data_IF_451200800840
#
_entry.id   IF_451200800840
#
_cell.length_a   1.000
_cell.length_b   1.000
_cell.length_c   1.000
_cell.angle_alpha   90.00
_cell.angle_beta   90.00
_cell.angle_gamma   90.00
#
_symmetry.space_group_name_H-M   'P 1'
#
loop_
_entity.id
_entity.type
_entity.pdbx_description
1 polymer ?
#
# COMPACT_ATOMS: atom_id res chain seq x y z
N UNK A 1 -5.49 -56.64 5.13
CA UNK A 1 -5.04 -55.14 3.53
C UNK A 1 -5.91 -53.78 4.88
N UNK A 2 -4.95 -53.51 5.90
CA UNK A 2 -5.58 -51.91 6.07
C UNK A 2 -5.37 -51.19 4.82
N UNK A 3 -6.64 -50.67 4.28
CA UNK A 3 -6.69 -49.41 3.93
C UNK A 3 -6.37 -48.50 4.66
N UNK A 4 -5.19 -48.24 4.44
CA UNK A 4 -4.66 -46.29 4.63
C UNK A 4 -5.92 -45.43 4.49
N UNK A 5 -6.69 -45.05 4.82
CA UNK A 5 -7.39 -43.64 4.23
C UNK A 5 -6.09 -42.57 4.19
N UNK A 6 -6.25 -42.23 3.23
CA UNK A 6 -5.12 -40.75 3.07
C UNK A 6 -6.24 -39.97 3.56
N UNK A 7 -5.61 -39.20 4.61
CA UNK A 7 -6.30 -37.66 5.43
C UNK A 7 -5.95 -36.53 4.43
N UNK A 8 -7.15 -36.14 4.09
CA UNK A 8 -7.48 -34.91 3.19
C UNK A 8 -7.68 -33.83 4.13
N UNK A 9 -7.75 -32.74 3.37
CA UNK A 9 -8.11 -31.24 4.26
C UNK A 9 -8.18 -30.42 3.40
N UNK A 10 -9.06 -29.30 3.40
CA UNK A 10 -9.45 -28.46 2.64
C UNK A 10 -8.79 -27.37 3.23
N UNK A 11 -7.76 -26.66 2.37
CA UNK A 11 -7.58 -25.14 2.57
C UNK A 11 -8.34 -23.41 2.47
N UNK A 12 -8.10 -23.15 2.68
CA UNK A 12 -8.50 -21.66 1.67
C UNK A 12 -7.56 -20.96 1.96
N UNK A 13 -7.76 -20.37 0.29
CA UNK A 13 -6.30 -19.78 -0.67
C UNK A 13 -7.11 -18.84 -0.99
N UNK A 14 -6.68 -17.82 -1.42
CA UNK A 14 -7.28 -16.77 -2.10
C UNK A 14 -6.44 -16.45 -3.72
N UNK A 15 -7.23 -15.87 -4.19
CA UNK A 15 -7.27 -15.54 -5.87
C UNK A 15 -6.16 -13.96 -5.42
N UNK A 16 -4.85 -13.87 -5.72
CA UNK A 16 -4.36 -12.25 -5.94
C UNK A 16 -4.90 -11.76 -7.37
N UNK A 17 -5.25 -12.07 -8.27
CA UNK A 17 -6.04 -11.63 -9.50
C UNK A 17 -7.26 -10.93 -9.02
N UNK A 18 -8.26 -11.94 -8.48
CA UNK A 18 -9.81 -11.19 -8.36
C UNK A 18 -9.76 -11.29 -6.68
N UNK A 19 -8.93 -11.25 -5.75
CA UNK A 19 -9.53 -11.16 -4.48
C UNK A 19 -10.39 -11.96 -3.66
N UNK A 20 -10.94 -12.95 -4.31
CA UNK A 20 -11.77 -13.91 -4.02
C UNK A 20 -11.14 -15.43 -3.29
N UNK A 21 -11.63 -15.66 -2.57
CA UNK A 21 -11.35 -16.87 -1.84
C UNK A 21 -11.71 -18.10 -2.74
N UNK A 22 -10.67 -19.58 -2.61
CA UNK A 22 -10.94 -20.50 -3.33
C UNK A 22 -10.48 -21.51 -2.65
N UNK A 23 -11.13 -23.25 -2.57
CA UNK A 23 -10.33 -24.82 -2.04
C UNK A 23 -9.21 -24.78 -2.05
N UNK A 24 -8.62 -25.64 -1.44
CA UNK A 24 -7.70 -26.43 -2.03
C UNK A 24 -7.39 -27.34 -1.22
N UNK A 25 -7.88 -28.66 -1.99
CA UNK A 25 -7.75 -29.76 -1.45
C UNK A 25 -6.60 -29.98 -1.21
N UNK A 26 -6.10 -30.87 -0.12
CA UNK A 26 -4.61 -31.38 -0.18
C UNK A 26 -5.07 -32.70 0.89
N UNK A 27 -4.09 -33.75 0.29
CA UNK A 27 -3.74 -35.11 0.64
C UNK A 27 -2.35 -35.29 1.11
N UNK A 28 -2.81 -35.98 2.39
CA UNK A 28 -1.35 -36.25 2.87
C UNK A 28 -0.70 -37.62 2.10
N UNK A 29 0.60 -37.60 1.64
CA UNK A 29 0.63 -38.53 0.75
C UNK A 29 2.78 -38.80 1.27
N UNK A 30 2.43 -39.87 2.21
CA UNK A 30 3.80 -40.46 2.89
C UNK A 30 3.97 -39.27 4.18
N UNK A 31 5.02 -38.53 4.22
CA UNK A 31 5.10 -37.42 5.40
C UNK A 31 4.18 -35.97 4.79
N UNK A 32 4.22 -35.95 3.40
CA UNK A 32 4.28 -34.64 2.67
C UNK A 32 2.62 -34.27 2.44
N UNK A 33 1.86 -33.21 2.83
CA UNK A 33 0.61 -32.56 2.18
C UNK A 33 0.92 -32.17 0.53
N UNK A 34 -0.01 -32.79 -0.20
CA UNK A 34 -0.10 -32.36 -1.77
C UNK A 34 -1.67 -31.52 -2.02
N UNK A 35 -1.35 -30.88 -2.94
CA UNK A 35 -2.44 -30.04 -3.50
C UNK A 35 -2.97 -31.18 -4.56
N UNK A 36 -4.27 -31.76 -4.46
CA UNK A 36 -4.72 -32.62 -5.06
C UNK A 36 -6.03 -31.74 -5.99
N UNK A 37 -6.79 -30.80 -5.60
CA UNK A 37 -7.46 -30.23 -6.33
C UNK A 37 -7.71 -29.03 -5.85
N UNK A 38 -8.29 -28.15 -6.52
CA UNK A 38 -8.82 -26.56 -6.79
C UNK A 38 -10.33 -26.29 -6.68
N UNK A 39 -10.84 -25.62 -6.18
CA UNK A 39 -12.35 -25.85 -6.12
C UNK A 39 -12.58 -24.31 -5.74
N UNK A 40 -13.36 -23.62 -6.67
CA UNK A 40 -14.17 -22.35 -6.44
C UNK A 40 -15.44 -22.77 -5.51
N UNK A 41 -15.02 -21.74 -4.15
CA UNK A 41 -15.96 -21.73 -2.99
C UNK A 41 -16.50 -20.00 -3.52
N UNK A 42 -17.84 -20.06 -2.85
CA UNK A 42 -18.41 -18.71 -2.82
C UNK A 42 -18.20 -18.36 -1.43
N UNK A 43 -18.54 -17.28 -1.06
CA UNK A 43 -18.22 -16.31 0.21
C UNK A 43 -18.44 -17.04 1.76
N UNK A 44 -19.74 -17.64 1.57
CA UNK A 44 -20.28 -18.19 2.63
C UNK A 44 -19.21 -19.65 2.87
N UNK A 45 -19.34 -20.47 2.11
CA UNK A 45 -18.42 -21.47 1.71
C UNK A 45 -16.81 -21.43 2.44
N UNK A 46 -16.17 -20.09 1.53
CA UNK A 46 -15.11 -19.50 2.30
C UNK A 46 -15.30 -19.24 3.69
N UNK A 47 -16.12 -18.91 4.31
CA UNK A 47 -15.94 -18.50 5.41
C UNK A 47 -16.02 -19.93 6.71
N UNK A 48 -16.68 -21.16 6.14
CA UNK A 48 -16.37 -21.89 6.76
C UNK A 48 -15.40 -23.57 7.05
N UNK A 49 -14.57 -23.03 6.02
CA UNK A 49 -13.25 -23.64 6.11
C UNK A 49 -12.59 -23.18 6.94
N UNK A 50 -12.06 -23.65 8.05
CA UNK A 50 -11.25 -23.72 8.75
C UNK A 50 -10.17 -25.02 8.81
N UNK A 51 -8.95 -24.70 8.58
CA UNK A 51 -7.96 -25.72 8.78
C UNK A 51 -6.86 -25.38 9.32
N UNK A 52 -6.21 -26.29 9.67
CA UNK A 52 -4.96 -26.44 10.56
C UNK A 52 -4.02 -27.26 9.63
N UNK A 53 -3.01 -26.78 9.43
CA UNK A 53 -2.11 -27.62 8.63
C UNK A 53 -0.53 -27.06 9.24
N UNK A 54 0.31 -27.82 10.02
CA UNK A 54 1.76 -27.09 10.07
C UNK A 54 2.51 -27.06 8.70
N UNK A 55 2.57 -26.02 8.31
CA UNK A 55 3.68 -25.43 7.24
C UNK A 55 4.97 -26.53 6.80
N UNK A 56 5.36 -27.16 7.86
CA UNK A 56 6.60 -27.78 8.07
C UNK A 56 6.63 -29.20 7.32
N UNK A 57 5.16 -29.43 6.64
CA UNK A 57 4.79 -30.73 6.10
C UNK A 57 4.30 -30.38 5.17
N UNK A 58 4.10 -29.31 4.09
CA UNK A 58 3.81 -28.60 3.39
C UNK A 58 4.87 -28.73 2.30
N UNK A 59 4.57 -29.35 0.73
CA UNK A 59 5.24 -29.58 -0.49
C UNK A 59 5.14 -28.38 -1.49
N UNK A 60 5.63 -27.14 -1.35
CA UNK A 60 5.44 -26.29 -2.54
C UNK A 60 6.30 -27.09 -3.58
N UNK A 61 5.46 -27.35 -4.60
CA UNK A 61 6.38 -27.86 -6.47
C UNK A 61 5.73 -27.17 -7.42
N UNK A 62 6.60 -26.89 -7.99
CA UNK A 62 6.53 -26.33 -9.24
C UNK A 62 5.25 -27.02 -10.43
N UNK A 63 4.71 -27.58 -9.63
CA UNK A 63 3.58 -28.27 -10.34
C UNK A 63 2.23 -28.43 -10.10
N UNK A 64 1.72 -27.03 -9.93
CA UNK A 64 0.06 -26.82 -8.89
C UNK A 64 -0.33 -26.75 -9.95
N UNK A 65 -1.83 -27.17 -9.48
CA UNK A 65 -2.96 -26.89 -10.21
C UNK A 65 -3.11 -25.14 -10.33
N UNK A 66 -3.42 -24.93 -11.28
CA UNK A 66 -4.56 -23.72 -11.61
C UNK A 66 -5.38 -23.18 -10.88
N UNK A 67 -5.41 -21.94 -10.46
CA UNK A 67 -6.44 -21.09 -9.52
C UNK A 67 -7.85 -21.64 -9.98
N UNK A 68 -8.65 -22.04 -9.06
CA UNK A 68 -9.92 -21.75 -9.88
C UNK A 68 -10.78 -20.73 -10.15
N UNK A 69 -10.01 -19.54 -9.46
CA UNK A 69 -10.26 -18.28 -9.93
C UNK A 69 -9.67 -17.31 -11.34
N UNK A 70 -8.67 -17.62 -11.39
CA UNK A 70 -8.19 -16.71 -12.47
C UNK A 70 -7.23 -17.80 -13.56
N UNK A 71 -6.79 -18.90 -13.42
CA UNK A 71 -6.17 -20.07 -14.09
C UNK A 71 -4.66 -20.29 -13.78
N UNK A 72 -4.14 -19.52 -12.86
CA UNK A 72 -2.96 -19.06 -12.61
C UNK A 72 -2.86 -19.99 -12.15
N UNK A 73 -1.16 -20.76 -12.10
CA UNK A 73 -0.49 -21.89 -11.77
C UNK A 73 0.48 -21.45 -10.57
N UNK A 74 0.48 -20.61 -10.10
CA UNK A 74 1.02 -19.91 -9.27
C UNK A 74 0.94 -19.92 -8.18
N UNK A 75 0.86 -20.70 -6.76
CA UNK A 75 0.53 -20.22 -5.84
C UNK A 75 1.82 -20.20 -4.78
N UNK A 76 2.27 -18.68 -4.09
CA UNK A 76 2.78 -18.29 -3.04
C UNK A 76 2.10 -19.28 -1.45
N UNK A 77 3.16 -19.96 -0.64
CA UNK A 77 3.40 -19.85 0.48
C UNK A 77 3.84 -18.82 1.20
N UNK A 78 3.13 -18.16 2.22
CA UNK A 78 4.23 -17.70 2.95
C UNK A 78 5.26 -18.47 3.89
N UNK A 79 6.43 -17.90 4.07
CA UNK A 79 7.74 -18.80 4.38
C UNK A 79 7.99 -17.92 5.26
N UNK A 80 7.36 -16.82 6.08
CA UNK A 80 7.70 -15.82 7.59
C UNK A 80 7.38 -17.17 8.09
N UNK A 81 6.29 -17.99 8.17
CA UNK A 81 6.15 -19.29 9.45
C UNK A 81 7.43 -20.13 9.40
N UNK A 82 8.21 -20.26 9.81
CA UNK A 82 8.47 -20.80 11.04
C UNK A 82 9.95 -20.90 12.17
N UNK A 83 10.39 -19.72 11.61
CA UNK A 83 12.17 -19.30 12.26
C UNK A 83 11.38 -18.27 13.30
N UNK A 84 10.90 -18.28 14.54
CA UNK A 84 10.65 -17.55 15.84
C UNK A 84 10.15 -16.08 15.17
N UNK A 85 9.45 -15.57 14.62
CA UNK A 85 8.97 -14.44 14.36
C UNK A 85 7.17 -15.03 14.56
N UNK A 86 6.96 -14.58 15.01
CA UNK A 86 5.55 -14.76 15.28
C UNK A 86 4.71 -13.91 14.18
N UNK A 87 4.14 -14.40 13.18
CA UNK A 87 3.35 -13.96 12.80
C UNK A 87 2.16 -14.31 13.62
N UNK A 88 2.16 -12.87 14.52
CA UNK A 88 1.08 -12.42 15.57
C UNK A 88 -0.28 -12.94 15.67
N UNK A 89 -0.62 -13.08 14.07
CA UNK A 89 -2.04 -13.16 13.69
C UNK A 89 -2.33 -14.79 13.48
N UNK A 90 -2.68 -15.23 14.79
CA UNK A 90 -3.12 -17.05 14.33
C UNK A 90 -3.78 -17.36 13.22
N UNK A 91 -2.88 -18.61 13.33
CA UNK A 91 -2.81 -19.69 12.10
C UNK A 91 -4.14 -19.97 11.32
N UNK A 92 -4.58 -18.61 10.92
CA UNK A 92 -5.40 -18.70 9.74
C UNK A 92 -4.45 -18.83 8.04
N UNK A 93 -4.61 -19.96 8.19
CA UNK A 93 -3.58 -20.44 6.62
C UNK A 93 -4.99 -19.96 5.59
N UNK A 94 -4.90 -18.46 5.17
CA UNK A 94 -5.16 -18.21 4.45
C UNK A 94 -3.40 -18.41 4.00
N UNK A 95 -3.06 -18.75 2.70
CA UNK A 95 -1.95 -19.13 1.69
C UNK A 95 -1.27 -17.61 1.32
N UNK A 96 -2.00 -16.57 2.29
CA UNK A 96 -1.77 -15.10 1.98
C UNK A 96 -1.39 -14.73 3.26
N UNK A 97 -0.41 -14.57 3.19
CA UNK A 97 0.33 -13.70 4.29
C UNK A 97 -0.19 -12.33 3.86
N UNK A 98 -0.80 -11.29 4.48
CA UNK A 98 -0.84 -10.04 4.18
C UNK A 98 0.68 -9.16 4.12
N UNK A 99 1.33 -9.64 4.59
CA UNK A 99 2.51 -9.20 4.63
C UNK A 99 3.77 -10.00 3.43
N UNK A 100 3.18 -11.01 3.32
CA UNK A 100 4.44 -11.92 2.44
C UNK A 100 3.87 -11.82 1.15
N UNK A 101 2.88 -11.34 0.92
CA UNK A 101 1.50 -11.64 -0.29
C UNK A 101 1.51 -10.68 -1.53
N UNK A 102 2.23 -9.72 -1.37
CA UNK A 102 1.99 -8.48 -2.39
C UNK A 102 2.37 -8.56 -3.52
N UNK A 103 3.44 -9.89 -3.91
CA UNK A 103 4.22 -10.08 -4.63
C UNK A 103 4.22 -11.85 -4.87
N UNK A 104 4.11 -12.65 -5.71
CA UNK A 104 5.35 -13.58 -6.01
C UNK A 104 6.31 -13.39 -6.19
N UNK A 105 6.41 -13.80 -4.59
CA UNK A 105 8.20 -13.74 -4.52
C UNK A 105 8.80 -15.33 -5.32
N UNK A 106 9.22 -15.10 -6.02
CA UNK A 106 10.37 -16.42 -6.18
C UNK A 106 11.45 -16.34 -5.21
N UNK A 107 11.27 -17.06 -3.97
CA UNK A 107 12.26 -17.17 -2.98
C UNK A 107 13.61 -17.51 -3.15
N UNK A 108 13.34 -18.32 -4.62
CA UNK A 108 14.77 -19.37 -5.14
C UNK A 108 15.78 -17.66 -5.92
N UNK A 109 15.06 -16.96 -6.28
CA UNK A 109 16.05 -15.89 -6.69
C UNK A 109 15.98 -13.92 -5.56
N UNK A 110 16.79 -14.58 -4.78
CA UNK A 110 17.38 -13.50 -4.03
C UNK A 110 16.38 -11.94 -4.10
N UNK A 111 15.99 -11.95 -2.79
CA UNK A 111 16.27 -10.99 -2.24
C UNK A 111 15.96 -9.34 -2.34
N UNK A 112 15.20 -9.00 -3.48
CA UNK A 112 15.92 -7.70 -4.26
C UNK A 112 13.84 -6.88 -4.03
N UNK A 113 13.12 -8.30 -4.17
CA UNK A 113 11.70 -7.54 -4.60
C UNK A 113 10.87 -8.32 -4.15
N UNK A 114 10.83 -8.17 -3.07
CA UNK A 114 9.79 -8.29 -1.78
C UNK A 114 9.24 -7.23 -1.29
N UNK A 115 8.55 -5.98 -1.99
CA UNK A 115 8.58 -4.73 -1.19
C UNK A 115 7.82 -4.41 0.17
N UNK A 116 7.42 -5.81 0.85
CA UNK A 116 6.56 -5.63 2.32
C UNK A 116 7.20 -6.45 3.62
N UNK A 117 8.19 -7.58 2.93
CA UNK A 117 8.53 -8.19 4.09
C UNK A 117 10.45 -7.90 4.75
N UNK A 118 10.79 -7.89 3.58
CA UNK A 118 12.31 -7.32 3.58
C UNK A 118 12.54 -5.84 4.43
N UNK A 119 11.77 -4.93 4.30
CA UNK A 119 11.74 -3.38 4.53
C UNK A 119 11.19 -3.35 5.54
N UNK A 120 10.68 -4.06 6.78
CA UNK A 120 10.81 -3.69 8.19
C UNK A 120 11.61 -3.88 8.90
N UNK A 121 12.02 -1.98 9.06
CA UNK A 121 13.79 -1.83 9.86
C UNK A 121 14.17 -2.18 9.24
N UNK A 122 14.68 -1.70 7.96
CA UNK A 122 15.70 -1.24 7.35
C UNK A 122 16.23 0.11 7.18
N UNK A 123 15.57 1.15 7.87
CA UNK A 123 15.64 2.32 8.29
C UNK A 123 17.26 2.48 8.71
N UNK A 124 18.17 1.50 9.44
CA UNK A 124 18.84 1.09 9.93
C UNK A 124 20.13 0.22 9.68
N UNK A 125 20.22 0.26 7.94
CA UNK A 125 21.29 -0.57 7.71
C UNK A 125 22.55 0.09 7.67
N UNK A 126 23.70 -0.85 8.20
CA UNK A 126 24.59 0.09 8.84
C UNK A 126 25.21 0.40 7.21
N UNK A 127 25.63 -0.79 6.71
CA UNK A 127 26.58 -0.24 5.54
C UNK A 127 26.05 -0.04 4.41
N UNK A 128 24.85 0.56 4.69
CA UNK A 128 23.85 1.34 3.22
C UNK A 128 24.52 2.33 2.94
N UNK A 129 24.53 2.67 1.56
CA UNK A 129 25.70 4.09 0.94
C UNK A 129 24.02 5.28 1.69
N UNK A 130 24.85 6.21 1.92
CA UNK A 130 23.78 7.04 2.74
C UNK A 130 23.56 8.61 1.62
N UNK A 131 22.18 8.95 1.08
CA UNK A 131 21.96 10.01 0.72
C UNK A 131 22.53 11.62 1.61
N UNK A 132 22.34 12.68 1.05
CA UNK A 132 23.08 13.81 1.56
C UNK A 132 21.91 14.05 3.46
N UNK A 133 21.08 13.19 3.29
CA UNK A 133 20.00 13.47 4.87
C UNK A 133 20.17 12.38 5.64
N UNK A 134 21.36 11.16 5.18
CA UNK A 134 21.39 10.09 5.99
C UNK A 134 20.76 9.14 5.59
N UNK A 135 19.76 9.05 4.57
CA UNK A 135 19.01 8.05 4.28
C UNK A 135 19.83 6.63 3.51
N UNK A 136 19.22 5.38 3.56
CA UNK A 136 19.85 4.68 2.84
C UNK A 136 19.70 5.26 1.46
N UNK A 137 20.35 4.70 0.27
CA UNK A 137 20.19 5.03 -1.06
C UNK A 137 20.05 3.95 -1.51
N UNK A 138 19.44 4.19 -2.77
CA UNK A 138 19.60 2.42 -3.68
C UNK A 138 18.11 2.28 -4.23
N UNK A 139 17.57 1.32 -5.42
CA UNK A 139 16.40 1.06 -5.47
C UNK A 139 16.21 -0.14 -4.87
N UNK A 140 16.92 -0.78 -4.05
CA UNK A 140 16.64 -2.09 -3.32
C UNK A 140 16.13 -1.22 -1.72
N UNK A 141 16.08 -0.20 -1.53
CA UNK A 141 16.01 0.30 -0.49
C UNK A 141 14.55 1.17 -0.51
N UNK A 142 13.96 1.33 -2.04
CA UNK A 142 12.95 1.64 -2.17
C UNK A 142 11.67 0.70 -2.17
N UNK A 143 10.80 0.95 -2.00
CA UNK A 143 9.29 0.13 -2.02
C UNK A 143 9.11 -0.29 -3.36
N UNK A 144 10.00 -0.04 -4.80
CA UNK A 144 9.79 -0.15 -6.09
C UNK A 144 11.24 -0.30 -6.66
N UNK A 145 11.36 -0.64 -7.08
CA UNK A 145 12.91 -0.75 -8.22
C UNK A 145 12.41 0.48 -9.39
N UNK A 146 13.38 1.12 -9.72
CA UNK A 146 13.45 1.69 -11.07
C UNK A 146 12.92 0.53 -12.22
N UNK A 147 11.93 1.75 -13.00
CA UNK A 147 10.75 1.18 -14.24
C UNK A 147 10.20 -0.16 -13.76
N UNK A 148 9.89 -0.75 -12.40
CA UNK A 148 8.67 -1.91 -12.28
C UNK A 148 7.68 -1.34 -12.05
N UNK A 149 7.16 -0.28 -12.00
CA UNK A 149 5.57 -0.22 -11.80
C UNK A 149 5.65 0.44 -13.53
N UNK A 150 5.97 -0.20 -14.63
CA UNK A 150 5.81 0.53 -16.01
C UNK A 150 4.50 -0.53 -16.42
N UNK A 151 3.55 0.26 -16.93
CA UNK A 151 2.43 0.45 -17.37
C UNK A 151 1.00 0.89 -16.21
N UNK A 152 1.71 1.11 -15.05
CA UNK A 152 0.75 1.83 -13.80
C UNK A 152 0.81 3.39 -14.22
N UNK A 153 -0.69 4.20 -13.81
CA UNK A 153 -0.66 5.12 -14.40
C UNK A 153 -1.11 6.27 -12.91
N UNK A 154 -0.93 7.24 -12.62
CA UNK A 154 -1.39 7.91 -11.23
C UNK A 154 -1.68 9.86 -12.10
N UNK A 155 -3.22 9.22 -11.47
CA UNK A 155 -4.26 10.62 -11.93
C UNK A 155 -3.98 11.63 -10.84
N UNK A 156 -3.44 12.72 -11.54
CA UNK A 156 -3.28 14.02 -10.10
C UNK A 156 -4.41 15.03 -10.48
N UNK A 157 -5.26 15.29 -9.73
CA UNK A 157 -5.67 16.42 -9.44
C UNK A 157 -5.14 17.21 -8.76
N UNK A 158 -4.20 18.33 -9.70
CA UNK A 158 -3.69 19.68 -8.80
C UNK A 158 -4.32 20.55 -8.78
N UNK A 159 -5.49 20.59 -7.78
CA UNK A 159 -6.33 22.33 -7.69
C UNK A 159 -5.64 23.08 -7.87
N UNK A 160 -4.84 23.08 -6.58
CA UNK A 160 -3.86 24.06 -6.22
C UNK A 160 -2.85 24.55 -7.06
N UNK A 161 -3.11 26.44 -7.20
CA UNK A 161 -2.43 27.08 -8.43
C UNK A 161 -1.30 26.94 -8.07
N UNK A 162 -0.58 27.19 -6.78
CA UNK A 162 0.74 27.35 -6.48
C UNK A 162 1.55 25.64 -5.77
N UNK A 163 1.19 24.85 -6.27
CA UNK A 163 1.63 23.72 -5.74
C UNK A 163 2.09 23.16 -7.42
N UNK A 164 3.62 22.99 -7.42
CA UNK A 164 4.21 22.63 -8.49
C UNK A 164 4.63 20.90 -8.40
N UNK A 165 4.09 20.10 -9.22
CA UNK A 165 4.22 18.59 -9.66
C UNK A 165 5.39 17.94 -10.07
N UNK A 166 6.19 18.61 -10.81
CA UNK A 166 7.35 18.42 -11.77
C UNK A 166 8.19 17.58 -10.61
N UNK A 167 8.95 18.05 -9.67
CA UNK A 167 9.88 17.23 -9.51
C UNK A 167 9.12 15.66 -8.49
N UNK A 168 8.41 15.64 -7.66
CA UNK A 168 7.36 14.18 -7.91
C UNK A 168 7.08 13.33 -9.36
N UNK A 169 6.73 14.05 -10.02
CA UNK A 169 6.50 13.67 -11.73
C UNK A 169 7.45 12.79 -12.22
N UNK A 170 8.64 13.26 -12.14
CA UNK A 170 9.96 13.25 -12.17
C UNK A 170 10.35 11.72 -11.14
N UNK A 171 10.28 11.74 -10.19
CA UNK A 171 10.91 10.62 -9.47
C UNK A 171 9.90 9.50 -9.97
N UNK A 172 8.27 9.82 -9.98
CA UNK A 172 7.22 8.82 -10.04
C UNK A 172 7.82 8.00 -11.38
N UNK A 173 7.83 8.90 -12.81
CA UNK A 173 8.39 8.64 -13.97
C UNK A 173 9.67 7.10 -13.72
N UNK A 174 10.47 7.80 -13.12
CA UNK A 174 11.50 7.17 -12.67
C UNK A 174 11.36 5.86 -12.01
N UNK A 175 10.25 5.22 -11.32
CA UNK A 175 9.92 4.33 -11.24
C UNK A 175 9.09 3.28 -11.78
N UNK A 176 8.75 3.88 -13.23
CA UNK A 176 8.00 3.44 -14.36
C UNK A 176 6.10 4.25 -14.65
N UNK A 177 5.89 5.00 -13.57
CA UNK A 177 4.32 5.45 -13.47
C UNK A 177 4.52 6.13 -14.78
N UNK A 178 3.09 6.24 -15.62
CA UNK A 178 2.87 7.19 -16.43
C UNK A 178 2.05 8.54 -15.54
N UNK A 179 2.17 9.64 -15.65
CA UNK A 179 1.78 10.81 -14.65
C UNK A 179 0.43 11.55 -15.89
N UNK A 180 -0.86 11.95 -15.40
CA UNK A 180 -1.62 12.67 -16.22
C UNK A 180 -2.14 13.20 -15.34
N UNK A 181 -1.76 14.42 -15.27
CA UNK A 181 -1.96 15.94 -14.34
C UNK A 181 -3.05 17.19 -14.86
N UNK A 182 -3.99 17.11 -14.10
CA UNK A 182 -4.74 18.45 -14.29
C UNK A 182 -4.73 19.25 -13.41
N UNK A 183 -4.86 20.85 -13.69
CA UNK A 183 -4.39 21.76 -13.37
C UNK A 183 -5.72 22.43 -12.58
N UNK A 184 -7.19 21.60 -13.61
CA UNK A 184 -7.94 22.54 -13.61
C UNK A 184 -9.11 20.97 -13.35
N UNK A 185 -9.91 20.93 -12.89
CA UNK A 185 -10.99 20.13 -12.34
C UNK A 185 -11.37 19.28 -14.36
N UNK A 186 -11.71 18.40 -14.43
CA UNK A 186 -11.63 17.74 -15.56
C UNK A 186 -13.18 17.75 -15.57
N UNK A 187 -13.95 17.29 -16.52
CA UNK A 187 -15.36 17.34 -17.15
C UNK A 187 -15.24 15.56 -16.24
N UNK A 188 -16.34 14.99 -15.58
CA UNK A 188 -16.76 14.03 -14.65
C UNK A 188 -16.60 13.08 -15.93
N UNK A 189 -17.02 12.50 -17.35
CA UNK A 189 -16.55 11.82 -18.16
C UNK A 189 -14.80 11.56 -18.68
N UNK A 190 -14.20 12.66 -18.79
CA UNK A 190 -12.72 12.78 -18.69
C UNK A 190 -12.36 12.04 -17.90
N UNK A 191 -12.79 12.34 -16.11
CA UNK A 191 -11.74 12.29 -15.21
C UNK A 191 -12.05 10.22 -15.23
N UNK A 192 -13.47 10.02 -15.64
CA UNK A 192 -13.82 8.66 -15.24
C UNK A 192 -13.11 7.89 -16.15
N UNK A 193 -13.04 8.16 -17.82
CA UNK A 193 -11.74 8.17 -18.57
C UNK A 193 -10.69 7.74 -18.28
N UNK A 194 -9.78 8.65 -17.27
CA UNK A 194 -8.56 8.45 -16.66
C UNK A 194 -8.39 7.73 -15.86
N UNK A 195 -9.62 7.55 -15.18
CA UNK A 195 -9.25 6.32 -13.55
C UNK A 195 -9.44 5.18 -14.28
N UNK A 196 -10.06 4.73 -15.38
CA UNK A 196 -10.03 3.82 -16.13
C UNK A 196 -9.24 2.62 -16.33
N UNK A 197 -9.37 1.79 -15.74
CA UNK A 197 -8.24 0.24 -15.52
C UNK A 197 -7.74 0.12 -14.27
N UNK A 198 -7.28 -1.09 -14.30
CA UNK A 198 -6.75 -1.94 -12.63
C UNK A 198 -5.61 -1.45 -12.23
N UNK A 199 -4.68 -0.78 -13.33
CA UNK A 199 -3.21 -0.13 -12.23
C UNK A 199 -3.34 1.71 -12.95
N UNK A 200 -4.48 1.98 -12.24
CA UNK A 200 -4.56 3.21 -11.94
C UNK A 200 -4.81 3.77 -10.01
N UNK A 201 -4.21 4.79 -9.78
CA UNK A 201 -4.36 5.23 -8.40
C UNK A 201 -4.71 7.06 -8.56
N UNK A 202 -5.04 7.43 -7.66
CA UNK A 202 -5.43 9.15 -8.03
C UNK A 202 -5.27 10.19 -6.79
N UNK A 203 -4.90 10.88 -7.02
CA UNK A 203 -3.95 11.82 -6.04
C UNK A 203 -4.98 13.09 -6.42
N UNK A 204 -5.40 13.75 -4.91
CA UNK A 204 -6.30 14.87 -5.35
C UNK A 204 -5.45 15.96 -4.00
N UNK A 205 -4.67 17.15 -4.55
CA UNK A 205 -4.17 18.28 -4.46
C UNK A 205 -5.06 19.23 -4.08
N UNK A 206 -5.57 19.78 -3.03
CA UNK A 206 -6.79 20.61 -2.73
C UNK A 206 -5.80 21.84 -2.47
N UNK A 207 -6.95 22.77 -2.80
CA UNK A 207 -7.23 24.01 -2.67
C UNK A 207 -7.33 24.76 -1.74
N UNK A 208 -7.25 26.50 -1.32
CA UNK A 208 -8.37 27.46 -0.78
C UNK A 208 -9.63 27.47 -0.60
N UNK A 209 -10.01 26.97 -2.15
CA UNK A 209 -11.33 26.87 -2.56
C UNK A 209 -12.20 25.94 -2.88
N UNK A 210 -13.71 25.01 -2.30
CA UNK A 210 -13.99 23.94 -3.08
C UNK A 210 -14.05 23.78 -4.71
N UNK A 211 -13.73 23.25 -5.08
CA UNK A 211 -13.74 22.85 -6.35
C UNK A 211 -14.70 21.84 -6.89
N UNK A 212 -14.70 20.54 -6.32
CA UNK A 212 -15.83 19.79 -6.26
C UNK A 212 -16.96 19.55 -5.98
N UNK A 213 -18.08 19.41 -7.13
CA UNK A 213 -19.25 19.03 -6.27
C UNK A 213 -19.58 17.27 -6.13
N UNK A 214 -20.60 17.46 -5.60
CA UNK A 214 -20.80 15.95 -4.93
C UNK A 214 -20.82 15.07 -5.52
N UNK A 215 -21.06 15.49 -7.15
CA UNK A 215 -20.96 13.87 -8.39
C UNK A 215 -19.25 13.61 -8.14
N UNK A 216 -18.21 14.73 -8.23
CA UNK A 216 -16.64 14.22 -8.01
C UNK A 216 -16.77 13.68 -7.14
N UNK A 217 -16.81 14.19 -5.75
CA UNK A 217 -16.59 13.71 -4.33
C UNK A 217 -17.22 12.04 -4.55
N UNK A 218 -18.16 11.75 -4.92
CA UNK A 218 -18.93 10.65 -4.95
C UNK A 218 -17.80 9.51 -5.71
N UNK A 219 -17.18 10.06 -6.92
CA UNK A 219 -16.62 9.35 -7.84
C UNK A 219 -15.56 8.83 -7.40
N UNK A 220 -14.57 9.64 -6.86
CA UNK A 220 -13.32 9.84 -5.89
C UNK A 220 -14.17 8.56 -4.60
N UNK A 221 -14.83 8.53 -3.97
CA UNK A 221 -15.56 7.60 -3.00
C UNK A 221 -15.53 6.41 -3.77
N UNK A 222 -16.15 6.41 -4.96
CA UNK A 222 -16.31 4.93 -5.49
C UNK A 222 -15.18 4.10 -6.48
N UNK A 223 -14.36 5.24 -6.71
CA UNK A 223 -13.24 4.46 -7.04
C UNK A 223 -12.58 4.22 -5.97
N UNK A 224 -11.97 4.83 -5.14
CA UNK A 224 -11.85 4.22 -3.74
C UNK A 224 -12.55 2.91 -3.11
N UNK A 225 -13.90 2.75 -3.03
CA UNK A 225 -14.04 1.99 -2.77
C UNK A 225 -14.29 0.44 -3.51
N UNK A 226 -14.12 0.87 -5.17
CA UNK A 226 -13.34 -0.44 -5.52
C UNK A 226 -11.84 -1.06 -5.66
N UNK A 227 -11.30 -0.23 -4.42
CA UNK A 227 -10.06 -0.71 -3.94
C UNK A 227 -8.84 -0.29 -4.68
N UNK A 228 -8.86 1.06 -5.72
CA UNK A 228 -7.82 1.60 -5.74
C UNK A 228 -7.37 2.76 -5.14
N UNK A 229 -5.69 2.91 -5.22
CA UNK A 229 -5.61 3.55 -3.96
C UNK A 229 -5.77 5.62 -4.61
N UNK A 230 -5.80 5.72 -3.32
CA UNK A 230 -6.23 7.62 -3.42
C UNK A 230 -4.98 7.91 -2.01
N UNK A 231 -4.92 9.37 -2.90
CA UNK A 231 -3.55 10.12 -2.38
C UNK A 231 -4.25 11.38 -1.57
N UNK A 232 -4.70 11.85 -0.75
CA UNK A 232 -5.64 13.10 -0.53
C UNK A 232 -4.57 13.84 0.47
N UNK A 233 -4.62 15.17 -0.23
CA UNK A 233 -3.44 15.93 -0.11
C UNK A 233 -4.36 17.24 0.39
N UNK A 234 -3.77 18.16 1.39
CA UNK A 234 -4.32 19.15 1.84
C UNK A 234 -2.74 19.75 2.60
N UNK A 235 -3.38 21.10 3.22
CA UNK A 235 -2.13 22.30 4.03
C UNK A 235 -2.92 22.51 5.10
N UNK A 236 -2.25 23.59 5.25
CA UNK A 236 -2.60 24.74 6.37
C UNK A 236 -3.84 25.26 6.07
N UNK A 237 -4.77 25.36 6.39
CA UNK A 237 -5.55 26.89 6.80
C UNK A 237 -5.70 27.59 5.55
N UNK A 238 -6.83 27.65 4.08
CA UNK A 238 -7.80 27.09 4.22
C UNK A 238 -7.75 25.59 3.39
N UNK A 239 -6.33 25.57 3.09
CA UNK A 239 -5.51 24.58 1.75
C UNK A 239 -6.50 23.14 2.12
N UNK A 240 -7.30 22.43 2.23
CA UNK A 240 -8.38 21.57 2.51
C UNK A 240 -9.57 21.17 2.04
N UNK A 241 -9.82 22.34 1.05
CA UNK A 241 -11.42 22.04 1.22
C UNK A 241 -11.95 20.97 0.57
N UNK A 242 -11.57 20.57 -0.46
CA UNK A 242 -11.63 19.28 -1.60
C UNK A 242 -11.31 18.17 -0.79
N UNK A 243 -10.23 17.96 0.07
CA UNK A 243 -9.82 17.08 0.56
C UNK A 243 -10.83 16.50 1.91
N UNK A 244 -11.16 17.95 2.61
CA UNK A 244 -12.03 17.68 3.68
C UNK A 244 -13.66 17.41 2.83
N UNK A 245 -13.80 17.47 1.88
CA UNK A 245 -15.62 16.62 1.59
C UNK A 245 -15.08 15.17 1.23
N UNK A 246 -14.08 15.00 0.89
CA UNK A 246 -13.39 13.46 0.43
C UNK A 246 -13.54 12.53 1.59
N UNK A 247 -12.76 13.63 3.24
CA UNK A 247 -12.81 13.05 4.04
C UNK A 247 -14.13 12.97 4.98
N UNK A 248 -14.56 13.71 5.00
CA UNK A 248 -15.94 13.60 5.78
C UNK A 248 -16.68 12.37 5.52
N UNK A 249 -16.79 12.25 4.09
CA UNK A 249 -17.65 11.24 3.46
C UNK A 249 -17.09 9.73 3.39
N UNK A 250 -15.73 9.67 3.12
CA UNK A 250 -15.14 8.55 3.21
C UNK A 250 -14.78 7.63 4.40
N UNK A 251 -14.56 8.91 5.31
CA UNK A 251 -13.85 8.52 6.57
C UNK A 251 -14.60 9.09 7.80
N UNK A 252 -15.22 10.07 7.51
CA UNK A 252 -16.39 10.79 8.99
C UNK A 252 -14.99 11.34 9.86
N UNK A 253 -14.10 12.14 9.10
CA UNK A 253 -13.05 12.52 9.52
C UNK A 253 -12.48 14.17 8.65
N UNK A 254 -12.05 14.90 9.09
CA UNK A 254 -11.61 16.01 8.37
C UNK A 254 -9.70 15.93 8.74
N UNK A 255 -9.12 17.37 7.99
CA UNK A 255 -8.14 18.38 8.43
C UNK A 255 -8.51 19.29 8.55
N UNK A 256 -7.64 19.80 9.93
CA UNK A 256 -7.83 21.20 10.16
C UNK A 256 -6.32 21.77 11.14
N UNK A 257 -6.64 23.03 11.19
CA UNK A 257 -5.62 23.90 11.58
C UNK A 257 -4.75 24.51 10.66
N UNK A 258 -4.05 25.62 11.27
CA UNK A 258 -2.66 26.27 10.89
C UNK A 258 -1.38 26.20 11.12
N UNK A 259 -0.43 25.11 11.40
CA UNK A 259 0.60 25.37 12.13
C UNK A 259 2.27 25.07 11.50
N UNK A 260 2.56 26.08 11.94
CA UNK A 260 3.92 26.45 11.50
C UNK A 260 4.52 24.88 11.75
N UNK A 261 5.39 24.16 10.05
CA UNK A 261 6.34 23.30 10.10
C UNK A 261 7.45 23.58 10.04
N UNK A 262 8.15 23.65 8.72
CA UNK A 262 9.69 24.05 8.57
C UNK A 262 10.44 23.34 9.08
N UNK A 263 10.51 21.99 9.68
CA UNK A 263 11.17 21.20 10.14
C UNK A 263 11.34 19.76 9.41
N UNK A 264 12.43 19.08 9.72
CA UNK A 264 12.84 17.86 9.44
C UNK A 264 12.56 17.33 10.91
N UNK A 265 12.01 16.41 10.77
CA UNK A 265 11.30 15.03 11.59
C UNK A 265 12.46 13.77 11.38
N UNK A 266 12.38 13.09 12.49
CA UNK A 266 13.47 12.14 12.53
C UNK A 266 12.09 10.63 12.66
N UNK A 267 12.87 9.19 13.26
CA UNK A 267 11.80 8.72 13.20
C UNK A 267 11.05 8.71 15.12
N UNK A 268 10.12 8.46 15.39
CA UNK A 268 9.33 8.20 16.42
C UNK A 268 9.99 7.49 17.22
N UNK A 269 10.61 8.09 18.39
CA UNK A 269 11.18 7.28 19.59
C UNK A 269 10.22 7.71 20.94
N UNK A 270 8.68 7.93 20.38
CA UNK A 270 8.41 8.22 22.04
C UNK A 270 6.91 7.27 21.57
N UNK A 271 5.94 6.75 21.81
CA UNK A 271 4.50 6.20 21.32
C UNK A 271 3.78 7.53 21.02
N UNK A 272 2.95 8.38 20.06
CA UNK A 272 2.22 9.08 19.73
C UNK A 272 3.18 10.59 19.83
N UNK A 273 4.33 10.58 19.94
CA UNK A 273 5.77 11.60 20.11
C UNK A 273 5.83 11.85 18.60
N UNK A 274 6.38 13.09 18.00
CA UNK A 274 6.54 13.73 16.93
C UNK A 274 7.57 12.77 15.94
N UNK A 275 7.54 12.65 14.84
CA UNK A 275 8.66 11.98 14.01
C UNK A 275 7.44 10.88 13.49
N UNK A 276 8.53 9.74 12.52
CA UNK A 276 8.09 8.46 11.09
C UNK A 276 7.46 7.70 12.03
N UNK A 277 6.68 6.94 11.85
CA UNK A 277 6.50 5.63 12.66
C UNK A 277 6.48 4.69 11.82
N UNK A 278 7.89 3.87 12.32
CA UNK A 278 8.84 3.10 11.89
C UNK A 278 7.80 1.82 11.34
N UNK A 279 8.63 1.14 10.17
CA UNK A 279 8.29 -0.41 10.09
C UNK A 279 6.96 -0.50 9.39
N UNK A 280 6.26 0.68 8.49
CA UNK A 280 5.13 0.41 7.52
C UNK A 280 6.19 0.71 6.29
N UNK A 281 5.51 -0.09 4.60
CA UNK A 281 5.99 0.31 3.50
C UNK A 281 6.22 1.66 3.46
N UNK A 282 5.12 2.70 3.45
CA UNK A 282 5.87 3.73 2.87
C UNK A 282 7.08 4.55 3.86
N UNK A 283 7.09 4.46 4.89
CA UNK A 283 8.21 4.84 5.75
C UNK A 283 9.44 3.99 5.71
N UNK A 284 9.73 3.03 4.82
CA UNK A 284 10.61 2.56 4.85
C UNK A 284 11.92 2.92 3.79
N UNK A 285 13.14 2.78 4.58
CA UNK A 285 14.33 3.65 4.00
C UNK A 285 14.13 4.77 4.39
N UNK A 286 13.55 5.33 5.36
CA UNK A 286 13.14 6.73 5.63
C UNK A 286 13.62 7.70 6.89
N UNK A 287 14.80 8.07 7.31
CA UNK A 287 15.38 7.96 8.71
C UNK A 287 14.86 9.59 8.86
N UNK A 288 14.67 10.87 8.05
CA UNK A 288 14.22 12.19 8.33
C UNK A 288 13.44 12.30 7.27
N UNK A 289 12.33 13.26 7.37
CA UNK A 289 11.30 13.73 6.75
C UNK A 289 10.89 15.01 6.65
N UNK A 290 10.74 15.68 5.81
CA UNK A 290 10.62 17.25 5.97
C UNK A 290 9.05 17.36 6.09
N UNK A 291 8.50 17.93 6.69
CA UNK A 291 7.01 17.83 7.18
C UNK A 291 6.05 19.30 6.61
N UNK A 292 6.72 19.72 5.94
CA UNK A 292 6.42 20.97 5.22
C UNK A 292 6.47 22.31 5.85
N UNK A 293 6.25 23.53 5.01
CA UNK A 293 6.35 24.98 5.67
C UNK A 293 5.31 24.74 6.49
N UNK A 294 4.20 24.81 6.63
CA UNK A 294 2.81 24.54 7.27
C UNK A 294 2.61 23.76 7.22
N UNK A 295 1.33 22.97 7.70
CA UNK A 295 0.75 22.20 8.02
C UNK A 295 -0.72 21.77 8.34
N UNK A 296 -1.44 20.90 8.48
CA UNK A 296 -2.76 20.61 9.26
C UNK A 296 -2.56 19.56 9.69
N UNK A 297 -3.21 19.53 10.82
CA UNK A 297 -3.48 17.99 11.82
C UNK A 297 -4.43 17.21 10.79
N UNK A 298 -4.23 16.23 10.29
CA UNK A 298 -5.07 15.00 10.04
C UNK A 298 -5.81 14.60 11.22
N UNK A 299 -6.97 15.12 11.63
CA UNK A 299 -8.07 13.71 12.14
C UNK A 299 -8.22 12.49 11.71
N UNK A 300 -7.91 11.55 12.61
CA UNK A 300 -7.52 9.96 12.48
C UNK A 300 -8.96 9.38 12.56
N UNK A 301 -9.48 10.06 13.51
CA UNK A 301 -11.37 9.37 13.40
C UNK A 301 -11.03 8.04 14.04
N UNK A 302 -11.94 7.41 13.80
CA UNK A 302 -11.77 5.52 13.93
C UNK A 302 -11.41 4.75 12.98
N UNK A 303 -11.25 5.20 11.20
CA UNK A 303 -10.62 4.64 10.27
C UNK A 303 -9.11 5.02 10.15
N UNK A 304 -8.80 5.83 10.13
CA UNK A 304 -7.63 6.39 9.49
C UNK A 304 -6.29 5.88 10.26
N UNK A 305 -5.35 5.17 10.78
CA UNK A 305 -3.69 5.57 11.24
C UNK A 305 -3.24 6.21 11.26
N UNK A 306 -2.72 6.75 12.06
CA UNK A 306 -1.10 8.05 11.73
C UNK A 306 -0.28 7.05 11.41
N UNK A 307 0.26 7.53 10.47
CA UNK A 307 1.91 7.27 10.08
C UNK A 307 2.80 8.61 10.68
N UNK A 308 2.42 9.69 10.64
CA UNK A 308 3.48 10.70 10.64
C UNK A 308 2.96 11.67 12.03
N UNK A 309 3.64 12.03 13.04
CA UNK A 309 3.46 12.85 13.66
C UNK A 309 4.10 13.99 13.16
N UNK A 310 3.51 15.23 13.14
CA UNK A 310 4.45 16.60 13.30
C UNK A 310 5.28 17.35 14.08
N UNK A 311 5.73 17.88 14.02
CA UNK A 311 6.88 18.59 15.22
C UNK A 311 5.89 19.43 15.94
N UNK A 312 4.17 19.79 16.02
CA UNK A 312 3.51 19.75 17.15
C UNK A 312 2.78 18.92 17.80
N UNK A 313 3.46 17.87 17.40
CA UNK A 313 2.93 16.33 17.92
C UNK A 313 1.43 15.86 17.49
N UNK A 314 1.41 16.92 16.51
CA UNK A 314 -0.10 16.19 15.71
C UNK A 314 -0.26 15.30 14.70
N UNK A 315 -1.10 14.65 14.47
CA UNK A 315 -0.87 13.88 12.73
C UNK A 315 -0.82 14.52 11.75
N UNK A 316 0.20 14.68 11.22
CA UNK A 316 0.13 15.02 9.90
C UNK A 316 0.31 14.49 8.63
N UNK A 317 0.39 13.00 8.68
CA UNK A 317 -0.05 11.87 7.85
C UNK A 317 -0.63 10.44 8.31
N UNK A 318 -1.78 10.02 7.28
CA UNK A 318 -2.38 9.09 8.17
C UNK A 318 -2.87 8.40 6.82
N UNK A 319 -3.42 7.08 7.18
CA UNK A 319 -3.58 5.96 6.10
C UNK A 319 -4.54 4.99 6.55
N UNK A 320 -5.29 4.83 5.47
CA UNK A 320 -6.27 3.36 5.52
C UNK A 320 -5.63 2.52 4.67
N UNK A 321 -5.60 0.98 5.67
CA UNK A 321 -5.25 0.05 4.88
C UNK A 321 -6.32 -1.19 5.40
N UNK A 322 -7.25 -1.50 4.72
CA UNK A 322 -8.28 -2.51 4.78
C UNK A 322 -9.42 -2.59 3.83
N UNK A 323 -9.92 -4.40 3.94
CA UNK A 323 -10.25 -4.66 2.89
C UNK A 323 -9.87 -4.66 1.14
N UNK A 324 -8.59 -4.66 1.65
CA UNK A 324 -7.71 -4.47 -0.18
C UNK A 324 -8.12 -2.95 -0.87
N UNK A 325 -8.82 -2.25 0.62
CA UNK A 325 -8.71 -0.56 0.29
C UNK A 325 -7.78 0.07 0.75
N UNK A 326 -6.84 0.97 0.02
CA UNK A 326 -5.60 2.13 0.33
C UNK A 326 -5.97 3.08 0.46
N UNK A 327 -5.60 4.13 1.11
CA UNK A 327 -5.86 5.78 1.20
C UNK A 327 -4.43 5.84 2.06
N UNK A 328 -4.03 7.26 1.49
CA UNK A 328 -3.44 7.96 2.13
C UNK A 328 -3.83 9.59 2.01
N UNK A 329 -3.44 10.41 3.24
CA UNK A 329 -4.23 11.59 4.12
C UNK A 329 -2.81 12.33 4.39
N UNK A 330 -2.61 13.40 3.86
CA UNK A 330 -1.47 14.03 4.11
C UNK A 330 -1.90 15.72 4.04
N UNK A 331 -1.56 16.29 5.79
CA UNK A 331 -1.97 17.39 5.81
C UNK A 331 -0.52 18.78 5.38
N UNK A 332 0.39 18.28 4.20
CA UNK A 332 1.19 19.02 4.02
C UNK A 332 2.11 19.05 2.84
N UNK A 333 1.11 19.82 1.86
CA UNK A 333 1.53 19.13 0.47
C UNK A 333 2.60 20.21 -0.03
N UNK A 334 3.02 21.15 0.72
CA UNK A 334 3.98 22.18 0.63
C UNK A 334 5.90 21.77 0.24
N UNK A 335 6.08 20.47 0.86
CA UNK A 335 6.61 19.21 1.06
C UNK A 335 6.88 18.66 -0.80
N UNK A 336 5.89 18.71 -1.34
CA UNK A 336 5.80 18.47 -2.99
C UNK A 336 6.81 19.13 -3.76
N UNK A 337 6.95 20.49 -3.30
CA UNK A 337 7.65 21.33 -4.16
C UNK A 337 8.74 22.36 -3.72
N UNK A 338 8.21 21.99 -2.33
CA UNK A 338 9.33 22.89 -1.32
C UNK A 338 10.63 22.00 -0.34
N UNK A 339 11.46 22.20 -0.45
CA UNK A 339 12.48 21.39 -0.05
C UNK A 339 12.35 19.87 -0.41
N UNK A 340 11.61 19.66 -1.39
CA UNK A 340 11.85 18.36 -2.28
C UNK A 340 13.03 17.38 -1.95
N UNK A 341 14.09 18.01 -1.66
CA UNK A 341 15.37 16.86 -1.59
C UNK A 341 15.57 17.36 0.21
N UNK A 342 14.85 17.60 0.94
CA UNK A 342 15.26 18.04 2.11
C UNK A 342 15.76 17.03 3.00
N UNK A 343 14.74 15.76 2.69
CA UNK A 343 14.93 14.96 4.03
C UNK A 343 14.03 13.55 3.81
N UNK A 344 14.40 13.14 2.77
CA UNK A 344 13.89 11.86 2.22
C UNK A 344 12.31 12.01 1.96
N UNK A 345 11.82 13.36 1.23
CA UNK A 345 10.87 13.73 0.86
C UNK A 345 10.40 12.80 -0.35
N UNK A 346 11.23 12.80 -1.00
CA UNK A 346 11.26 11.97 -2.80
C UNK A 346 10.81 10.26 -2.43
N UNK A 347 12.15 9.90 -1.50
CA UNK A 347 11.35 8.39 -1.14
C UNK A 347 10.19 7.94 -0.44
N UNK A 348 9.80 9.23 0.67
CA UNK A 348 8.60 8.60 0.78
C UNK A 348 7.44 9.12 -0.05
N UNK A 349 7.61 9.99 -1.21
CA UNK A 349 6.67 10.05 -2.47
C UNK A 349 6.28 8.77 -3.39
N UNK A 350 7.60 8.27 -3.19
CA UNK A 350 7.69 7.21 -4.26
C UNK A 350 7.09 5.82 -3.75
N UNK A 351 7.24 5.92 -2.07
CA UNK A 351 7.19 4.67 -1.89
C UNK A 351 5.99 4.53 -1.50
N UNK A 352 5.05 6.04 -1.10
CA UNK A 352 3.21 5.70 -1.40
C UNK A 352 2.84 5.40 -2.04
N UNK A 353 2.90 6.12 -3.91
CA UNK A 353 2.84 6.04 -4.79
C UNK A 353 2.77 4.55 -5.11
N UNK A 354 3.86 3.86 -4.83
CA UNK A 354 4.24 2.09 -5.16
C UNK A 354 3.36 1.34 -3.81
N UNK A 355 2.89 1.73 -2.56
CA UNK A 355 2.35 0.99 -2.00
C UNK A 355 0.28 1.22 -1.82
N UNK A 356 0.04 2.60 -2.82
CA UNK A 356 -0.93 3.03 -3.66
C UNK A 356 -1.21 2.49 -5.19
N UNK A 357 -0.53 1.95 -5.77
CA UNK A 357 -0.49 0.81 -6.49
C UNK A 357 -1.40 -0.57 -6.11
N UNK A 358 -1.43 -0.64 -5.35
CA UNK A 358 -2.12 -1.72 -4.36
C UNK A 358 -2.05 -3.10 -5.08
N UNK A 359 -0.70 -3.56 -5.56
CA UNK A 359 -0.43 -4.78 -6.57
C UNK A 359 -1.01 -5.67 -5.79
N UNK A 360 -1.12 -6.36 -4.71
CA UNK A 360 -1.58 -7.07 -4.16
C UNK A 360 -3.41 -7.84 -4.34
N UNK A 361 -3.95 -6.54 -4.73
CA UNK A 361 -5.38 -6.70 -5.15
C UNK A 361 -5.68 -7.19 -7.29
N UNK A 362 -4.71 -6.02 -7.71
CA UNK A 362 -4.74 -5.99 -9.13
C UNK A 362 -3.91 -6.76 -9.48
N UNK A 363 -2.86 -7.31 -9.18
CA UNK A 363 -1.47 -8.12 -9.16
C UNK A 363 -0.87 -7.02 -10.28
N UNK A 364 0.65 -8.22 -11.03
CA UNK A 364 1.30 -7.21 -11.37
C UNK A 364 1.02 -7.36 -13.03
N UNK A 365 0.75 -6.43 -13.70
CA UNK A 365 1.03 -6.78 -15.52
C UNK A 365 2.74 -7.32 -15.57
N UNK A 366 2.61 -8.38 -16.10
CA UNK A 366 3.77 -8.59 -17.02
C UNK A 366 4.07 -8.23 -18.12
#
# INVERSE_FOLDING_TARGET
MEINMSESKMLKARCRKTGRSYGMEIKKIGSTWKVVNMIDLNDEEAGIIMSEVRQSSFETHTNLLPCARCGSRRVGGCSCAPKNHGCSRGMDYEFDCIYCNALEIDYSRSTSRTPYTKWAGMSNIPDAIKDKYGNPQGSEYDLAEDGSLNGYKIVVLNLCKECFFDKPAEALKKKGFTIEEYKKLPSLAMLKQALGGDNTQLWVISDLVTHMSQDYVKLVIDYFNSGHGVYIWGDNDPFYQDANQILGRAFGTSMNGDSMGDTVLGIQTVDRGKGIIPNHPITTGIVTFYEGITIAEVSTGKMLKPLIYGSNGKVVTAYYDENYKRALVDGGFTRLYYKWDSAGTDRYIVNAAAWLANIERFGYNN
#
